data_IF_015636877418
#
_entry.id   IF_015636877418
#
_cell.length_a   1.000
_cell.length_b   1.000
_cell.length_c   1.000
_cell.angle_alpha   90.00
_cell.angle_beta   90.00
_cell.angle_gamma   90.00
#
_symmetry.space_group_name_H-M   'P 1'
#
loop_
_entity.id
_entity.type
_entity.pdbx_description
1 polymer ?
#
# COMPACT_ATOMS: atom_id res chain seq x y z
N UNK A 1 3.53 4.17 1.47
CA UNK A 1 3.95 3.36 1.52
C UNK A 1 4.74 2.78 0.59
N UNK A 2 4.47 2.11 -0.69
CA UNK A 2 4.87 1.21 -1.49
C UNK A 2 6.24 2.61 -2.48
N UNK A 3 5.82 3.64 -2.69
CA UNK A 3 6.67 4.63 -3.48
C UNK A 3 8.06 4.96 -2.28
N UNK A 4 7.55 4.61 -0.84
CA UNK A 4 8.82 4.89 0.23
C UNK A 4 9.63 3.53 0.55
N UNK A 5 8.80 2.38 0.31
CA UNK A 5 10.07 1.19 0.02
C UNK A 5 10.55 1.79 -0.91
N UNK A 6 9.85 1.79 -2.42
CA UNK A 6 11.13 1.53 -3.30
C UNK A 6 12.19 2.76 -3.41
N UNK A 7 11.77 3.62 -2.67
CA UNK A 7 12.70 4.97 -2.17
C UNK A 7 13.64 4.23 -1.49
N UNK A 8 13.56 3.43 -0.72
CA UNK A 8 14.55 2.77 0.37
C UNK A 8 15.16 1.90 -0.10
N UNK A 9 15.06 0.97 -1.31
CA UNK A 9 15.18 0.03 -2.26
C UNK A 9 16.40 0.64 -3.25
N UNK A 10 16.59 2.16 -3.79
CA UNK A 10 16.45 2.35 -4.79
C UNK A 10 18.37 3.28 -4.27
N UNK A 11 17.92 3.71 -2.87
CA UNK A 11 18.87 4.43 -1.93
C UNK A 11 20.09 3.27 -1.79
N UNK A 12 19.95 1.88 -2.00
CA UNK A 12 20.97 0.67 -1.72
C UNK A 12 21.27 0.02 -2.70
N UNK A 13 20.71 1.63 -4.44
CA UNK A 13 21.59 1.18 -5.76
C UNK A 13 20.68 0.14 -6.54
N UNK A 14 19.81 -0.45 -5.88
CA UNK A 14 18.86 -1.59 -6.60
C UNK A 14 18.00 -0.11 -7.99
N UNK A 15 17.73 -0.87 -9.30
CA UNK A 15 17.13 -0.14 -10.01
C UNK A 15 15.57 -0.99 -9.88
N UNK A 16 14.75 0.24 -9.34
CA UNK A 16 13.17 -0.28 -9.12
C UNK A 16 12.13 0.60 -10.20
N UNK A 17 11.16 -0.14 -9.92
CA UNK A 17 10.44 0.06 -10.31
C UNK A 17 8.99 -0.23 -9.49
N UNK A 18 8.03 0.90 -9.80
CA UNK A 18 6.24 0.86 -9.04
C UNK A 18 5.35 0.39 -10.08
N UNK A 19 4.63 -0.46 -10.28
CA UNK A 19 3.40 -0.18 -11.44
C UNK A 19 2.13 -0.23 -10.31
N UNK A 20 1.47 0.85 -10.07
CA UNK A 20 0.55 0.91 -9.62
C UNK A 20 -1.52 1.41 -10.38
N UNK A 21 -1.75 1.13 -9.91
CA UNK A 21 -3.49 0.98 -10.02
C UNK A 21 -3.98 2.24 -9.12
N UNK A 22 -3.35 3.07 -8.20
CA UNK A 22 -3.48 4.19 -7.43
C UNK A 22 -4.14 5.68 -8.60
N UNK A 23 -5.46 6.08 -7.72
CA UNK A 23 -5.78 7.27 -8.29
C UNK A 23 -5.02 8.75 -7.98
N UNK A 24 -4.68 8.13 -6.90
CA UNK A 24 -3.46 9.53 -6.57
C UNK A 24 -2.60 9.56 -7.34
N UNK A 25 -1.78 8.34 -8.05
CA UNK A 25 -0.42 8.54 -8.75
C UNK A 25 -1.64 9.10 -10.20
N UNK A 26 -2.71 8.57 -10.85
CA UNK A 26 -3.17 9.65 -12.11
C UNK A 26 -3.38 11.01 -12.14
N UNK A 27 -3.78 11.23 -10.82
CA UNK A 27 -4.51 12.73 -10.15
C UNK A 27 -2.64 13.51 -10.21
N UNK A 28 -1.82 12.92 -9.53
CA UNK A 28 -0.34 13.37 -9.65
C UNK A 28 0.31 13.70 -11.27
N UNK A 29 0.17 13.08 -11.52
CA UNK A 29 0.85 12.42 -13.31
C UNK A 29 -0.04 13.72 -14.24
N UNK A 30 -1.35 13.81 -14.11
CA UNK A 30 -2.48 14.63 -14.43
C UNK A 30 -1.88 15.91 -14.01
N UNK A 31 -1.44 16.50 -12.77
CA UNK A 31 -1.00 17.70 -12.80
C UNK A 31 -0.24 18.23 -13.06
N UNK A 32 0.95 17.45 -13.56
CA UNK A 32 1.92 17.13 -14.06
C UNK A 32 3.00 17.40 -13.09
N UNK A 33 3.14 16.42 -11.88
CA UNK A 33 3.92 16.15 -10.77
C UNK A 33 5.12 15.18 -11.21
N UNK A 34 6.16 15.31 -10.63
CA UNK A 34 7.07 14.35 -10.89
C UNK A 34 8.17 14.17 -9.64
N UNK A 35 8.47 13.63 -9.33
CA UNK A 35 9.54 13.15 -8.56
C UNK A 35 10.77 14.27 -8.27
N UNK A 36 10.75 14.85 -7.42
CA UNK A 36 11.62 16.19 -7.07
C UNK A 36 13.24 15.95 -8.05
N UNK A 37 13.57 17.00 -8.90
CA UNK A 37 14.86 16.20 -9.41
C UNK A 37 16.03 16.21 -8.38
N UNK A 38 17.35 15.04 -8.79
CA UNK A 38 17.85 14.78 -7.63
C UNK A 38 17.88 13.79 -5.99
N UNK A 39 16.51 13.88 -6.44
CA UNK A 39 15.52 13.04 -5.49
C UNK A 39 15.83 10.99 -5.47
N UNK A 40 16.08 10.48 -4.57
CA UNK A 40 15.79 9.39 -4.47
C UNK A 40 14.55 8.70 -5.09
N UNK A 41 13.66 9.33 -5.16
CA UNK A 41 12.45 9.15 -5.72
C UNK A 41 12.51 9.50 -7.26
N UNK A 42 13.12 9.77 -7.78
CA UNK A 42 13.59 10.35 -8.83
C UNK A 42 14.22 9.22 -9.88
N UNK A 43 14.89 8.10 -9.20
CA UNK A 43 15.86 7.08 -9.78
C UNK A 43 14.57 5.68 -9.75
N UNK A 44 13.59 5.96 -9.09
CA UNK A 44 12.41 4.96 -8.99
C UNK A 44 11.66 4.74 -10.32
N UNK A 45 11.31 4.10 -11.04
CA UNK A 45 10.36 4.36 -12.49
C UNK A 45 9.02 3.68 -11.72
N UNK A 46 7.97 4.79 -12.22
CA UNK A 46 6.42 4.92 -11.57
C UNK A 46 5.55 4.68 -12.81
N UNK A 47 4.95 3.62 -12.92
CA UNK A 47 3.74 3.17 -14.17
C UNK A 47 2.64 2.90 -13.63
N UNK A 48 1.48 3.53 -14.33
CA UNK A 48 -0.33 3.29 -14.13
C UNK A 48 0.29 1.33 -14.87
N UNK A 49 -0.48 0.38 -14.26
CA UNK A 49 -1.26 -0.30 -14.69
C UNK A 49 -1.72 -0.33 -15.62
N UNK A 50 -2.52 0.18 -15.72
CA UNK A 50 -3.55 0.47 -16.97
C UNK A 50 -2.63 0.97 -18.37
N UNK A 51 -1.47 1.25 -18.62
CA UNK A 51 -1.09 1.43 -19.15
C UNK A 51 0.14 0.07 -20.05
N UNK A 52 -0.03 -0.90 -19.08
CA UNK A 52 0.70 -1.82 -19.29
C UNK A 52 0.25 -3.25 -19.83
N UNK A 53 1.03 -4.12 -20.79
CA UNK A 53 0.07 -5.19 -20.99
C UNK A 53 0.88 -6.03 -20.09
N UNK A 54 -0.46 -6.43 -19.10
CA UNK A 54 0.09 -7.87 -17.98
C UNK A 54 -0.01 -9.00 -18.63
N UNK A 55 -1.50 -9.48 -19.59
CA UNK A 55 -1.85 -10.51 -19.68
C UNK A 55 -2.52 -10.63 -20.94
N UNK A 56 -2.21 -11.27 -22.04
CA UNK A 56 -2.88 -10.99 -23.92
C UNK A 56 -4.28 -11.54 -23.45
N UNK A 57 -4.95 -11.60 -22.77
CA UNK A 57 -6.34 -11.73 -22.38
C UNK A 57 -6.71 -10.18 -21.58
N UNK A 58 -5.98 -9.43 -21.17
CA UNK A 58 -6.85 -8.66 -20.39
C UNK A 58 -7.66 -7.72 -21.06
N UNK A 59 -7.39 -7.09 -22.25
CA UNK A 59 -8.71 -6.24 -22.88
C UNK A 59 -9.77 -7.38 -23.31
N UNK A 60 -9.70 -8.56 -24.13
CA UNK A 60 -10.85 -9.13 -23.99
C UNK A 60 -11.59 -9.70 -22.52
N UNK A 61 -10.97 -10.19 -21.53
CA UNK A 61 -11.65 -9.95 -20.19
C UNK A 61 -12.16 -8.51 -19.55
N UNK A 62 -11.90 -7.70 -20.03
CA UNK A 62 -12.51 -6.10 -19.31
C UNK A 62 -13.61 -6.10 -20.35
N UNK A 63 -13.47 -6.23 -21.81
CA UNK A 63 -14.45 -6.00 -22.51
C UNK A 63 -15.41 -6.52 -22.55
N UNK A 64 -15.46 -8.14 -21.92
CA UNK A 64 -16.39 -8.95 -21.63
C UNK A 64 -17.15 -8.66 -20.35
N UNK A 65 -16.32 -8.56 -19.31
CA UNK A 65 -16.89 -7.75 -17.79
C UNK A 65 -17.88 -6.27 -18.51
N UNK A 66 -17.68 -5.54 -19.41
CA UNK A 66 -18.12 -4.20 -19.54
C UNK A 66 -19.37 -4.78 -20.37
N UNK A 67 -19.39 -5.50 -21.16
CA UNK A 67 -20.41 -6.38 -21.58
C UNK A 67 -22.18 -6.92 -20.83
N UNK A 68 -20.98 -7.62 -20.31
CA UNK A 68 -21.83 -8.78 -19.38
C UNK A 68 -22.85 -7.75 -18.34
N UNK A 69 -22.19 -6.44 -18.11
CA UNK A 69 -22.78 -5.66 -16.67
C UNK A 69 -23.62 -4.92 -17.58
N UNK A 70 -23.30 -4.37 -18.66
CA UNK A 70 -24.14 -3.46 -19.48
C UNK A 70 -25.30 -4.62 -19.97
N UNK A 71 -25.51 -5.82 -20.60
CA UNK A 71 -26.86 -6.51 -20.51
C UNK A 71 -27.39 -7.02 -19.13
N UNK A 72 -26.76 -7.16 -17.54
CA UNK A 72 -27.41 -6.55 -16.51
C UNK A 72 -28.44 -5.70 -16.43
N UNK A 73 -27.83 -4.08 -16.70
CA UNK A 73 -28.46 -3.31 -16.40
C UNK A 73 -29.96 -3.09 -17.18
N UNK A 74 -31.00 -2.68 -16.73
CA UNK A 74 -32.20 -1.81 -16.91
C UNK A 74 -31.87 -0.72 -18.28
N UNK A 75 -32.68 -1.05 -19.27
CA UNK A 75 -32.58 -0.07 -20.66
C UNK A 75 -32.17 1.46 -20.13
N UNK A 76 -33.34 2.09 -19.22
CA UNK A 76 -32.65 3.36 -18.72
C UNK A 76 -32.05 3.98 -17.98
N UNK A 77 -31.00 2.76 -18.02
CA UNK A 77 -29.76 2.71 -17.03
C UNK A 77 -28.63 2.18 -17.92
N UNK A 78 -28.46 1.55 -19.21
CA UNK A 78 -27.57 1.29 -20.13
C UNK A 78 -27.11 2.59 -20.61
N UNK A 79 -28.37 3.40 -20.79
CA UNK A 79 -27.87 4.77 -21.49
C UNK A 79 -27.38 6.10 -20.48
N UNK A 80 -27.36 5.19 -19.39
CA UNK A 80 -26.47 6.32 -18.12
C UNK A 80 -25.17 5.95 -17.82
N UNK A 81 -24.54 4.18 -18.12
CA UNK A 81 -23.65 3.72 -18.07
C UNK A 81 -22.54 4.76 -18.58
N UNK A 82 -22.15 4.82 -19.64
CA UNK A 82 -20.72 6.26 -20.32
C UNK A 82 -20.86 7.07 -19.51
N UNK A 83 -21.47 7.60 -18.78
CA UNK A 83 -21.05 8.40 -17.79
C UNK A 83 -20.92 8.05 -16.07
N UNK A 84 -21.53 7.16 -15.97
CA UNK A 84 -21.34 6.50 -14.50
C UNK A 84 -20.00 5.18 -14.33
N UNK A 85 -19.52 5.21 -15.35
CA UNK A 85 -18.09 4.20 -15.84
C UNK A 85 -17.46 4.78 -16.80
N UNK A 86 -17.02 6.01 -17.03
CA UNK A 86 -16.21 6.87 -17.74
C UNK A 86 -14.53 6.09 -17.27
N UNK A 87 -14.23 6.01 -15.96
CA UNK A 87 -12.92 5.52 -15.35
C UNK A 87 -12.49 3.70 -15.99
N UNK A 88 -13.87 3.03 -16.11
CA UNK A 88 -13.98 2.03 -16.64
C UNK A 88 -13.63 1.75 -17.97
N UNK A 89 -14.06 2.87 -18.73
CA UNK A 89 -14.06 2.95 -20.05
C UNK A 89 -12.84 3.32 -20.37
N UNK A 90 -11.86 4.66 -19.79
CA UNK A 90 -11.01 4.95 -19.87
C UNK A 90 -9.74 3.95 -19.42
N UNK A 91 -9.73 3.28 -18.82
CA UNK A 91 -9.11 2.10 -18.13
C UNK A 91 -9.07 1.45 -19.48
N UNK A 92 -9.97 1.20 -20.19
CA UNK A 92 -9.81 0.16 -21.43
C UNK A 92 -9.36 0.74 -22.23
N UNK A 93 -9.64 1.93 -22.69
CA UNK A 93 -8.97 2.38 -23.56
C UNK A 93 -7.46 2.34 -23.57
N UNK A 94 -6.88 3.07 -22.07
CA UNK A 94 -5.26 3.03 -21.62
C UNK A 94 -5.12 1.72 -22.15
N UNK A 95 -5.43 0.79 -21.42
CA UNK A 95 -4.89 -0.46 -21.95
C UNK A 95 -4.72 -0.98 -22.77
N UNK A 96 -6.02 -0.64 -24.19
CA UNK A 96 -5.61 -0.86 -25.02
C UNK A 96 -4.87 -0.07 -26.18
N UNK A 97 -4.05 0.62 -25.71
CA UNK A 97 -2.81 1.61 -26.35
C UNK A 97 -1.65 1.38 -25.50
N UNK A 98 -2.14 0.42 -24.23
CA UNK A 98 -0.84 0.16 -23.78
C UNK A 98 0.78 -0.78 -24.86
N UNK A 99 1.84 -0.29 -25.02
CA UNK A 99 2.60 -0.87 -25.94
C UNK A 99 3.78 -1.78 -25.31
N UNK A 100 4.16 -1.19 -23.63
CA UNK A 100 4.99 -1.89 -23.04
C UNK A 100 4.68 -3.00 -21.98
N UNK A 101 5.12 -4.49 -22.62
CA UNK A 101 4.77 -5.19 -21.69
C UNK A 101 5.18 -5.20 -20.07
N UNK A 102 4.64 -6.18 -19.00
CA UNK A 102 5.28 -5.90 -17.74
C UNK A 102 6.50 -7.07 -17.20
N UNK A 103 6.14 -8.20 -17.99
CA UNK A 103 7.38 -8.87 -18.42
C UNK A 103 8.78 -8.37 -19.01
N UNK A 104 8.44 -7.41 -19.78
CA UNK A 104 9.83 -6.71 -20.43
C UNK A 104 9.58 -5.73 -19.15
N UNK A 105 9.09 -4.88 -18.22
CA UNK A 105 9.56 -4.32 -17.11
C UNK A 105 10.19 -5.56 -16.35
N UNK A 106 9.66 -6.26 -15.86
CA UNK A 106 10.33 -7.18 -14.33
C UNK A 106 12.00 -7.50 -14.86
N UNK A 107 12.22 -8.09 -16.53
CA UNK A 107 13.54 -8.37 -16.89
C UNK A 107 14.55 -7.22 -17.10
N UNK A 108 14.40 -5.90 -17.00
CA UNK A 108 15.28 -4.59 -16.98
C UNK A 108 15.22 -4.24 -14.98
N UNK A 109 14.55 -4.20 -14.22
CA UNK A 109 14.49 -3.70 -13.01
C UNK A 109 15.22 -5.07 -12.16
N UNK A 110 15.89 -4.79 -10.66
CA UNK A 110 16.26 -5.37 -10.14
C UNK A 110 15.12 -5.87 -9.16
N UNK A 111 14.00 -4.74 -8.52
CA UNK A 111 12.95 -5.42 -8.09
C UNK A 111 11.69 -4.30 -8.92
N UNK A 112 10.45 -5.02 -9.05
CA UNK A 112 9.55 -4.68 -9.15
C UNK A 112 8.14 -4.66 -8.28
N UNK A 113 7.78 -3.65 -7.70
CA UNK A 113 6.83 -3.46 -6.51
C UNK A 113 5.13 -3.08 -7.11
N UNK A 114 4.30 -3.71 -6.79
CA UNK A 114 2.95 -4.26 -7.64
C UNK A 114 2.11 -3.71 -6.65
N UNK A 115 1.89 -2.00 -6.25
CA UNK A 115 0.66 -1.69 -5.65
C UNK A 115 -0.74 -1.50 -6.50
N UNK A 116 -1.36 -2.50 -6.32
CA UNK A 116 -2.65 -2.77 -6.90
C UNK A 116 -3.32 -3.77 -5.94
N UNK A 117 -4.50 -2.96 -6.11
CA UNK A 117 -5.80 -3.64 -5.50
C UNK A 117 -6.15 -5.04 -5.68
N UNK A 118 -6.02 -5.74 -4.55
CA UNK A 118 -6.85 -6.83 -4.70
C UNK A 118 -6.53 -7.74 -6.18
N UNK A 119 -5.95 -7.47 -7.33
CA UNK A 119 -5.56 -8.35 -8.83
C UNK A 119 -4.86 -9.55 -8.46
N UNK A 120 -5.68 -10.48 -7.99
CA UNK A 120 -5.75 -11.96 -7.79
C UNK A 120 -4.74 -12.47 -9.00
N UNK A 121 -4.96 -12.46 -10.04
CA UNK A 121 -4.70 -12.76 -11.04
C UNK A 121 -3.10 -12.66 -11.57
N UNK A 122 -2.66 -10.87 -11.41
CA UNK A 122 -1.83 -10.25 -11.71
C UNK A 122 -0.78 -10.91 -10.74
N UNK A 123 -1.22 -11.05 -9.44
CA UNK A 123 -0.33 -10.76 -8.14
C UNK A 123 0.38 -12.75 -8.18
N UNK A 124 -0.58 -12.95 -8.50
CA UNK A 124 -0.43 -14.95 -8.55
C UNK A 124 0.52 -15.33 -9.92
N UNK A 125 0.12 -14.23 -10.83
CA UNK A 125 1.27 -14.46 -12.06
C UNK A 125 2.77 -13.85 -12.10
N UNK A 126 2.80 -12.80 -11.23
CA UNK A 126 3.80 -11.72 -11.23
C UNK A 126 4.82 -11.63 -9.97
N UNK A 127 4.11 -11.75 -9.22
CA UNK A 127 4.68 -12.01 -7.76
C UNK A 127 5.65 -13.11 -6.83
N UNK A 128 6.81 -12.64 -6.84
CA UNK A 128 7.57 -13.98 -6.36
C UNK A 128 7.63 -14.01 -4.37
N UNK A 129 7.02 -12.84 -3.99
CA UNK A 129 6.68 -12.21 -2.67
C UNK A 129 5.33 -11.40 -2.49
N UNK A 130 4.88 -11.47 -1.56
CA UNK A 130 3.39 -10.79 -1.33
C UNK A 130 3.53 -10.23 0.08
N UNK A 131 3.99 -8.92 0.39
CA UNK A 131 3.47 -8.00 1.65
C UNK A 131 2.24 -7.94 1.96
N UNK A 132 1.20 -8.25 2.68
CA UNK A 132 -0.24 -8.00 2.62
C UNK A 132 -0.17 -7.15 3.97
N UNK A 133 -0.37 -6.22 3.49
CA UNK A 133 -1.11 -4.63 4.66
C UNK A 133 -2.09 -5.31 5.51
N UNK A 134 -1.21 -5.30 7.00
CA UNK A 134 -2.40 -5.42 8.04
C UNK A 134 -2.40 -4.76 9.18
N UNK A 135 -3.53 -3.76 9.10
CA UNK A 135 -3.56 -2.26 9.95
C UNK A 135 -4.14 -3.05 11.35
N UNK A 136 -3.47 -3.12 12.13
CA UNK A 136 -3.40 -3.33 13.20
C UNK A 136 -4.70 -2.45 14.44
N UNK A 137 -5.35 -1.38 14.03
CA UNK A 137 -6.02 -0.84 14.46
C UNK A 137 -7.69 -1.38 13.89
N UNK A 138 -7.69 -2.10 12.94
CA UNK A 138 -8.72 -2.42 11.54
C UNK A 138 -8.76 -4.19 11.95
N UNK A 139 -10.14 -4.37 12.77
CA UNK A 139 -10.20 -5.89 12.81
C UNK A 139 -10.98 -6.68 10.96
N UNK A 140 -11.08 -5.07 10.58
CA UNK A 140 -11.70 -5.68 9.08
C UNK A 140 -10.68 -5.81 8.13
N UNK A 141 -9.49 -5.29 8.34
CA UNK A 141 -8.27 -5.13 7.78
C UNK A 141 -7.61 -6.67 7.71
N UNK A 142 -7.73 -6.72 9.03
CA UNK A 142 -7.45 -8.53 9.02
C UNK A 142 -8.04 -9.67 8.89
N UNK A 143 -9.21 -9.48 8.74
CA UNK A 143 -10.25 -10.21 7.91
C UNK A 143 -10.12 -10.14 6.37
N UNK A 144 -9.81 -8.99 5.98
CA UNK A 144 -9.81 -9.05 4.50
C UNK A 144 -8.44 -9.71 4.29
N UNK A 145 -7.21 -9.02 4.79
CA UNK A 145 -6.04 -9.85 4.74
C UNK A 145 -6.24 -11.34 4.87
N UNK A 146 -6.90 -12.27 5.72
CA UNK A 146 -7.13 -13.80 5.00
C UNK A 146 -7.50 -13.73 4.37
N UNK A 147 -8.84 -13.54 4.63
CA UNK A 147 -9.73 -14.20 2.44
C UNK A 147 -9.08 -13.39 1.32
N UNK A 148 -7.93 -12.62 1.41
CA UNK A 148 -7.24 -12.32 0.52
C UNK A 148 -6.06 -13.66 -0.11
N UNK A 149 -5.43 -13.70 1.49
CA UNK A 149 -4.38 -14.76 1.24
C UNK A 149 -5.25 -16.46 0.77
N UNK A 150 -6.06 -16.40 1.55
CA UNK A 150 -6.58 -17.45 1.06
C UNK A 150 -7.36 -17.86 -0.29
N UNK A 151 -7.93 -16.24 -0.73
CA UNK A 151 -8.27 -16.77 -2.12
C UNK A 151 -6.89 -17.21 -3.21
N UNK A 152 -6.09 -16.36 -3.11
CA UNK A 152 -4.80 -16.71 -3.56
C UNK A 152 -4.03 -18.20 -3.72
N UNK A 153 -4.10 -18.78 -2.63
CA UNK A 153 -3.78 -20.07 -2.00
C UNK A 153 -4.67 -20.89 -3.39
N UNK A 154 -5.99 -21.05 -3.65
CA UNK A 154 -7.57 -21.69 -3.90
C UNK A 154 -7.01 -21.51 -5.37
N UNK A 155 -6.28 -20.32 -5.82
CA UNK A 155 -5.97 -20.59 -7.21
C UNK A 155 -5.19 -21.71 -7.92
N UNK A 156 -5.66 -22.86 -8.85
CA UNK A 156 -4.74 -24.02 -8.67
C UNK A 156 -4.47 -23.59 -10.15
N UNK A 157 -3.42 -23.20 -10.29
CA UNK A 157 -1.75 -22.99 -11.17
C UNK A 157 -1.04 -23.49 -10.64
N UNK A 158 -0.15 -24.22 -12.08
CA UNK A 158 1.07 -25.04 -12.08
C UNK A 158 2.31 -24.20 -12.02
N UNK A 159 2.52 -23.06 -11.86
CA UNK A 159 3.43 -21.98 -11.04
C UNK A 159 3.55 -21.84 -9.99
N UNK A 160 4.95 -21.94 -9.45
CA UNK A 160 5.32 -22.09 -8.20
C UNK A 160 4.13 -20.50 -7.74
N UNK A 161 3.48 -20.88 -6.45
CA UNK A 161 2.79 -20.52 -5.30
C UNK A 161 3.97 -19.05 -4.32
N UNK A 162 4.01 -17.96 -4.68
CA UNK A 162 4.83 -16.88 -3.63
C UNK A 162 4.49 -17.21 -2.67
N UNK A 163 5.69 -16.40 -1.81
CA UNK A 163 5.51 -16.58 0.07
C UNK A 163 4.79 -15.11 -0.06
N UNK A 164 3.57 -15.50 1.07
CA UNK A 164 3.23 -14.37 1.61
C UNK A 164 3.25 -14.12 3.53
N UNK A 165 3.79 -12.70 3.12
CA UNK A 165 3.79 -11.99 4.70
C UNK A 165 2.84 -11.33 5.00
N UNK A 166 2.73 -11.22 6.69
CA UNK A 166 1.36 -9.87 7.13
C UNK A 166 2.63 -8.97 7.18
N UNK A 167 2.68 -7.54 6.54
CA UNK A 167 3.25 -6.49 7.19
C UNK A 167 2.33 -5.90 8.23
N UNK A 168 2.93 -5.57 8.96
CA UNK A 168 1.79 -4.59 10.51
C UNK A 168 1.94 -3.62 10.34
N UNK A 169 0.64 -2.78 10.37
CA UNK A 169 0.88 -0.98 10.17
C UNK A 169 0.22 -0.58 11.85
N UNK A 170 0.56 0.61 12.08
CA UNK A 170 0.00 0.96 13.13
C UNK A 170 0.04 0.34 14.55
N UNK A 171 1.55 0.00 14.95
CA UNK A 171 1.95 -1.17 15.54
C UNK A 171 2.56 -0.23 16.87
N UNK A 172 1.79 0.90 17.27
CA UNK A 172 2.61 1.93 18.11
C UNK A 172 2.47 1.36 19.65
N UNK A 173 3.18 0.88 20.03
CA UNK A 173 3.13 0.40 21.85
C UNK A 173 3.17 1.30 22.29
N UNK A 174 1.67 2.08 22.65
CA UNK A 174 1.35 3.32 23.80
C UNK A 174 0.11 3.96 23.51
N UNK A 175 -0.15 3.86 21.82
CA UNK A 175 -1.12 4.43 21.36
C UNK A 175 -0.86 5.93 21.50
N UNK A 176 -0.59 6.68 20.09
CA UNK A 176 -0.86 8.16 20.17
C UNK A 176 -1.90 8.46 19.80
N UNK A 177 -2.75 9.00 20.93
CA UNK A 177 -3.85 9.32 21.24
C UNK A 177 -2.88 10.96 21.04
N UNK A 178 -3.62 11.83 19.92
CA UNK A 178 -3.31 13.17 19.79
C UNK A 178 -3.77 13.74 20.90
N UNK A 179 -4.88 13.61 21.36
CA UNK A 179 -5.69 13.88 22.80
C UNK A 179 -5.31 13.65 23.93
N UNK A 180 -3.82 12.90 23.45
CA UNK A 180 -2.71 12.47 24.78
C UNK A 180 -1.55 13.47 24.83
N UNK A 181 -1.01 14.27 23.62
CA UNK A 181 -0.61 15.54 24.11
C UNK A 181 -0.92 15.76 24.86
N UNK A 182 -2.62 16.50 24.62
CA UNK A 182 -3.14 16.81 25.78
C UNK A 182 -3.49 16.71 26.68
N UNK A 183 -2.34 15.58 27.60
CA UNK A 183 -2.31 15.73 28.99
C UNK A 183 -1.74 16.97 29.61
N UNK A 184 -3.25 17.71 29.25
CA UNK A 184 -2.78 18.91 30.39
C UNK A 184 -2.65 18.99 31.78
N UNK A 185 -1.36 18.19 31.85
CA UNK A 185 -1.03 18.14 33.29
C UNK A 185 -0.96 18.65 34.62
N UNK A 186 -1.40 20.33 33.48
CA UNK A 186 -0.95 21.44 35.02
C UNK A 186 -2.10 22.14 34.98
N UNK A 187 -3.00 22.37 34.10
CA UNK A 187 -4.11 23.59 33.82
C UNK A 187 -5.57 23.16 33.91
N UNK A 188 -5.68 21.88 33.93
CA UNK A 188 -7.39 21.58 33.95
C UNK A 188 -7.65 20.86 35.58
N UNK A 189 -8.48 20.99 35.59
CA UNK A 189 -9.27 19.77 37.27
C UNK A 189 -10.25 19.51 36.32
N UNK A 190 -9.49 17.65 35.58
CA UNK A 190 -11.11 17.00 35.38
C UNK A 190 -12.13 16.62 36.79
N UNK A 191 -13.22 16.88 36.06
CA UNK A 191 -14.55 15.94 37.36
C UNK A 191 -14.03 14.57 37.18
N UNK A 192 -14.95 14.01 38.56
CA UNK A 192 -14.63 12.31 37.99
C UNK A 192 -15.32 11.40 37.54
N UNK A 193 -16.30 12.04 36.90
CA UNK A 193 -17.07 11.78 35.30
C UNK A 193 -16.30 11.41 34.45
N UNK A 194 -15.61 12.61 34.21
CA UNK A 194 -14.68 12.79 32.98
C UNK A 194 -13.46 11.73 32.98
N UNK A 195 -12.92 12.07 34.19
CA UNK A 195 -11.54 10.95 34.25
C UNK A 195 -12.62 9.43 34.28
N UNK A 196 -13.32 9.09 34.52
CA UNK A 196 -13.95 7.63 34.27
C UNK A 196 -13.87 7.69 33.38
N UNK A 197 -14.53 8.24 32.42
CA UNK A 197 -15.02 8.17 30.96
C UNK A 197 -13.57 8.11 30.01
N UNK A 198 -12.38 8.90 30.68
CA UNK A 198 -11.58 8.68 29.60
C UNK A 198 -10.92 7.16 30.06
N UNK A 199 -10.51 6.42 31.44
CA UNK A 199 -10.66 4.94 31.39
C UNK A 199 -11.13 4.24 31.38
N UNK A 200 -12.66 4.41 30.98
CA UNK A 200 -13.01 3.61 30.38
C UNK A 200 -13.08 3.07 29.23
N UNK A 201 -13.04 4.56 28.49
CA UNK A 201 -12.32 4.61 27.28
C UNK A 201 -11.11 3.88 26.88
N UNK A 202 -10.22 3.87 27.69
CA UNK A 202 -8.93 3.63 27.21
C UNK A 202 -8.32 2.11 27.70
N UNK A 203 -9.55 1.73 28.35
CA UNK A 203 -9.63 0.36 28.85
C UNK A 203 -10.20 -0.41 27.63
N UNK A 204 -11.79 0.06 26.62
CA UNK A 204 -12.10 -0.42 25.88
C UNK A 204 -11.16 -0.66 25.08
N UNK A 205 -10.40 0.68 24.46
CA UNK A 205 -9.28 0.48 23.54
C UNK A 205 -8.26 -0.83 23.45
N UNK A 206 -7.97 -0.42 24.91
CA UNK A 206 -6.67 -1.88 25.18
C UNK A 206 -7.56 -2.81 24.42
N UNK A 207 -8.71 -3.13 25.42
CA UNK A 207 -9.58 -4.41 24.61
C UNK A 207 -9.71 -5.00 23.68
N UNK A 208 -9.90 -3.66 22.76
CA UNK A 208 -10.18 -3.92 21.51
C UNK A 208 -8.55 -4.26 20.77
N UNK A 209 -7.34 -3.37 20.58
CA UNK A 209 -6.29 -4.04 19.96
C UNK A 209 -5.88 -5.20 20.49
N UNK A 210 -6.05 -5.79 21.87
CA UNK A 210 -5.99 -7.26 21.88
C UNK A 210 -6.63 -8.18 21.28
N UNK A 211 -8.14 -7.98 21.21
CA UNK A 211 -8.73 -9.13 20.52
C UNK A 211 -8.33 -8.70 19.03
N UNK A 212 -7.48 -7.75 18.41
CA UNK A 212 -7.19 -7.11 16.67
C UNK A 212 -6.19 -8.28 16.85
N UNK A 213 -5.29 -8.01 17.63
CA UNK A 213 -4.03 -8.47 17.83
C UNK A 213 -4.20 -10.39 17.86
N UNK A 214 -5.05 -11.11 18.67
CA UNK A 214 -5.52 -12.62 18.72
C UNK A 214 -5.71 -12.45 17.35
N UNK A 215 -6.43 -11.75 16.28
CA UNK A 215 -7.20 -11.98 14.88
C UNK A 215 -6.11 -11.91 13.99
N UNK A 216 -5.05 -11.29 14.74
CA UNK A 216 -3.63 -11.09 13.29
C UNK A 216 -2.73 -12.81 13.88
N UNK A 217 -2.72 -12.93 15.36
CA UNK A 217 -1.73 -14.38 15.50
C UNK A 217 -2.63 -15.56 14.67
N UNK A 218 -3.91 -15.15 14.21
CA UNK A 218 -4.65 -16.63 13.96
C UNK A 218 -4.53 -17.01 12.57
N UNK A 219 -4.04 -15.05 11.86
CA UNK A 219 -3.61 -15.43 10.35
C UNK A 219 -3.25 -16.50 9.56
N UNK A 220 -2.98 -17.70 8.51
CA UNK A 220 -2.17 -18.74 8.06
C UNK A 220 -1.04 -18.19 7.35
N UNK A 221 -0.87 -16.96 7.63
CA UNK A 221 0.89 -16.84 7.12
C UNK A 221 1.32 -15.81 8.26
N UNK A 222 2.61 -15.99 8.22
CA UNK A 222 3.48 -15.09 9.17
C UNK A 222 3.54 -13.84 9.00
N UNK A 223 3.83 -13.05 9.64
CA UNK A 223 4.38 -11.92 9.75
C UNK A 223 5.62 -11.45 9.47
N UNK A 224 6.06 -10.20 8.54
CA UNK A 224 7.16 -9.72 8.60
C UNK A 224 7.79 -9.15 9.96
N UNK A 225 9.29 -9.32 9.88
CA UNK A 225 9.48 -9.02 11.62
C UNK A 225 9.75 -7.67 12.00
N UNK A 226 10.11 -6.90 10.31
CA UNK A 226 9.61 -4.85 10.41
C UNK A 226 7.89 -5.10 10.74
N UNK A 227 7.80 -4.35 11.56
CA UNK A 227 6.48 -3.48 12.44
C UNK A 227 6.76 -1.96 11.59
N UNK A 228 5.43 -1.49 11.41
CA UNK A 228 4.96 -0.23 10.80
C UNK A 228 4.55 0.51 11.78
N UNK A 229 5.21 1.71 12.06
CA UNK A 229 4.31 2.41 13.60
C UNK A 229 3.49 3.78 12.87
N UNK A 230 3.07 4.84 13.53
CA UNK A 230 2.77 5.98 13.14
C UNK A 230 3.32 6.94 12.63
N UNK A 231 5.07 6.51 13.01
CA UNK A 231 5.86 7.85 12.77
C UNK A 231 6.14 8.36 11.29
N UNK A 232 4.93 7.67 10.32
CA UNK A 232 5.17 8.30 9.23
C UNK A 232 4.41 9.59 9.15
N UNK A 233 3.06 9.79 10.41
CA UNK A 233 2.53 10.74 10.23
C UNK A 233 3.50 12.50 11.26
N UNK A 234 3.93 11.72 12.46
CA UNK A 234 5.68 12.75 12.47
C UNK A 234 6.32 13.27 11.74
N UNK A 235 6.71 12.41 10.44
CA UNK A 235 7.30 12.52 9.31
C UNK A 235 7.17 13.74 8.16
N UNK A 236 5.08 13.40 8.24
CA UNK A 236 4.36 14.25 7.07
C UNK A 236 4.53 15.87 8.12
N UNK A 237 4.10 15.41 9.38
CA UNK A 237 3.97 16.88 9.79
C UNK A 237 5.01 17.93 10.26
N UNK A 238 6.44 17.34 10.17
CA UNK A 238 7.10 18.10 9.95
C UNK A 238 7.89 18.71 8.97
N UNK A 239 7.67 17.72 7.72
CA UNK A 239 7.36 18.36 6.54
C UNK A 239 6.60 19.54 6.24
N UNK A 240 5.02 20.05 6.81
CA UNK A 240 3.98 20.82 6.34
C UNK A 240 4.40 21.67 7.50
N UNK A 241 4.89 21.80 8.55
CA UNK A 241 5.14 22.61 9.39
C UNK A 241 6.86 23.63 9.26
N UNK A 242 7.18 23.39 8.23
CA UNK A 242 8.58 23.84 7.78
C UNK A 242 9.01 23.13 6.14
N UNK A 243 8.11 23.40 5.45
CA UNK A 243 8.30 23.29 4.38
C UNK A 243 9.58 24.05 3.63
N UNK A 244 10.60 23.18 3.51
CA UNK A 244 11.47 23.80 2.01
C UNK A 244 10.84 24.46 0.96
N UNK A 245 11.41 25.23 0.11
CA UNK A 245 10.66 26.41 -0.74
C UNK A 245 10.09 25.31 -1.79
N UNK A 246 9.02 25.23 -2.57
CA UNK A 246 8.52 24.63 -3.55
C UNK A 246 8.78 22.95 -3.28
N UNK A 247 8.44 22.77 -1.88
CA UNK A 247 8.37 21.12 -1.45
C UNK A 247 7.17 20.76 -0.67
N UNK A 248 5.86 20.76 -1.21
CA UNK A 248 4.92 19.89 -0.73
C UNK A 248 4.82 18.37 -0.28
N UNK A 249 4.14 17.48 0.24
CA UNK A 249 4.01 16.44 -0.04
C UNK A 249 2.82 16.00 -0.42
N UNK A 250 3.26 15.25 -1.54
CA UNK A 250 2.69 14.72 -3.08
C UNK A 250 3.25 13.38 -2.72
N UNK A 251 2.48 12.59 -4.15
CA UNK A 251 2.46 10.98 -4.43
C UNK A 251 3.98 10.79 -4.54
N UNK A 252 4.89 11.37 -5.16
CA UNK A 252 6.16 10.79 -4.88
C UNK A 252 7.23 11.71 -3.79
N UNK A 253 6.35 12.13 -3.02
CA UNK A 253 7.19 11.89 -2.04
C UNK A 253 7.26 10.91 -0.93
N UNK A 254 8.82 10.99 -0.07
CA UNK A 254 10.00 9.76 0.40
C UNK A 254 10.50 10.44 1.59
N UNK A 255 9.80 9.59 2.42
CA UNK A 255 10.44 10.09 4.03
C UNK A 255 12.24 9.98 3.85
N UNK A 256 12.90 9.03 2.70
CA UNK A 256 14.30 9.20 3.05
C UNK A 256 15.27 10.74 1.91
N UNK A 257 13.94 10.61 0.98
CA UNK A 257 14.38 12.32 0.41
C UNK A 257 13.94 13.63 1.53
N UNK A 258 12.76 13.85 2.26
CA UNK A 258 12.84 15.05 3.15
C UNK A 258 13.09 14.91 4.66
N UNK A 259 13.09 13.28 5.11
CA UNK A 259 13.50 12.77 6.69
C UNK A 259 13.80 12.04 6.59
N UNK A 260 15.39 11.98 6.24
CA UNK A 260 16.21 10.82 6.06
C UNK A 260 16.62 9.91 7.38
N UNK A 261 16.39 10.85 8.36
CA UNK A 261 16.80 10.19 9.79
C UNK A 261 15.54 10.42 10.96
N UNK A 262 14.22 10.32 10.18
CA UNK A 262 12.73 10.05 10.78
C UNK A 262 12.75 8.68 10.87
N UNK A 263 12.22 8.12 12.00
CA UNK A 263 11.58 6.89 12.42
C UNK A 263 11.09 5.89 10.83
N UNK A 264 9.93 7.17 10.37
CA UNK A 264 9.52 6.30 9.30
C UNK A 264 10.42 5.99 8.35
N UNK A 265 11.44 6.98 8.03
CA UNK A 265 12.66 6.72 7.04
C UNK A 265 13.44 4.97 7.48
N UNK A 266 13.72 5.13 8.99
CA UNK A 266 14.38 3.68 9.29
C UNK A 266 13.80 2.64 9.07
N UNK A 267 12.00 2.50 9.47
CA UNK A 267 11.14 1.91 9.32
C UNK A 267 11.02 1.08 7.70
N UNK A 268 11.33 2.01 6.71
CA UNK A 268 11.55 1.76 5.28
C UNK A 268 12.69 0.92 4.91
N UNK A 269 13.32 1.70 5.12
CA UNK A 269 15.20 0.33 5.37
C UNK A 269 15.15 -0.53 5.73
N UNK A 270 14.37 -0.92 7.10
CA UNK A 270 14.40 -2.07 7.52
C UNK A 270 13.60 -3.12 6.82
N UNK A 271 12.68 -2.59 6.54
CA UNK A 271 11.54 -3.22 5.58
C UNK A 271 12.48 -3.84 4.13
N UNK A 272 13.21 -2.77 2.96
CA UNK A 272 13.87 -2.74 2.49
C UNK A 272 14.74 -4.22 2.55
N UNK A 273 15.79 -4.22 3.54
CA UNK A 273 16.39 -5.20 3.94
C UNK A 273 15.89 -6.34 3.85
N UNK A 274 14.67 -6.52 4.90
CA UNK A 274 13.95 -7.66 5.18
C UNK A 274 13.37 -8.23 3.90
N UNK A 275 12.84 -7.57 2.79
CA UNK A 275 12.43 -8.15 1.85
C UNK A 275 13.64 -8.55 0.61
N UNK A 276 15.00 -8.01 1.02
CA UNK A 276 15.90 -8.32 0.54
C UNK A 276 16.56 -9.98 0.85
N UNK A 277 16.57 -9.97 2.07
CA UNK A 277 16.99 -11.19 2.76
C UNK A 277 15.59 -12.21 2.63
N UNK A 278 15.01 -12.13 2.38
CA UNK A 278 13.78 -13.18 1.87
C UNK A 278 13.90 -13.84 0.47
N UNK A 279 14.48 -12.89 -0.39
CA UNK A 279 14.55 -13.11 -1.84
C UNK A 279 16.03 -13.97 -2.13
N UNK A 280 17.06 -14.17 -1.21
CA UNK A 280 17.99 -15.27 -1.18
C UNK A 280 17.66 -16.32 -0.37
N UNK A 281 18.09 -17.60 -1.64
CA UNK A 281 17.27 -18.64 -0.87
C UNK A 281 18.02 -18.81 0.66
N UNK A 282 17.15 -18.71 2.19
CA UNK A 282 17.10 -19.03 2.71
C UNK A 282 18.51 -20.46 3.22
N UNK A 283 18.99 -19.82 3.55
CA UNK A 283 20.20 -20.99 3.96
C UNK A 283 20.07 -20.81 5.49
N UNK A 284 18.47 -21.05 5.83
CA UNK A 284 18.26 -21.10 7.88
C UNK A 284 18.33 -22.49 7.93
N UNK A 285 19.26 -23.11 8.80
CA UNK A 285 19.39 -24.40 9.83
C UNK A 285 19.23 -24.19 10.75
#
# INVERSE_FOLDING_TARGET
MTVNLAVALAELGFRVAVVTNDYNHRYACEDGEQPAPGSWASRVGFFDERDLITFPSAVKQRRKRIRDQLAALPPNEQAKYQFVHADELEALERKQRATEKLNELIARHDYVLLDVNAELELVRRFANLVAVVVDTNCSMAVRSAGRFVSALQNIKCRETTPSYFGLLTNCDVGGVSSELEEFVGDFVKLSDEQYQDIIDSKYSTCRRRERVLELVDSLEFPPLHTELTGAYRIAIEMLEDAPPPGQEYGYFSAFVDFAPRSHAAREMRRLADELIHWRLPNNWK
#
